data_IF_931217302560
#
_entry.id   IF_931217302560
#
_cell.length_a   1.000
_cell.length_b   1.000
_cell.length_c   1.000
_cell.angle_alpha   90.00
_cell.angle_beta   90.00
_cell.angle_gamma   90.00
#
_symmetry.space_group_name_H-M   'P 1'
#
loop_
_entity.id
_entity.type
_entity.pdbx_description
1 polymer ?
#
# COMPACT_ATOMS: atom_id res chain seq x y z
N UNK A 1 -13.91 3.40 8.59
CA UNK A 1 -11.85 2.98 7.76
C UNK A 1 -11.71 3.86 7.13
N UNK A 2 -10.03 4.00 7.10
CA UNK A 2 -9.25 4.90 6.16
C UNK A 2 -9.53 3.68 4.52
N UNK A 3 -9.54 5.10 3.64
CA UNK A 3 -9.38 4.28 2.31
C UNK A 3 -8.70 5.74 1.64
N UNK A 4 -7.97 4.65 0.39
CA UNK A 4 -7.05 5.63 -0.04
C UNK A 4 -7.82 6.58 -1.21
N UNK A 5 -8.92 6.38 -1.37
CA UNK A 5 -9.76 6.91 -2.25
C UNK A 5 -10.56 8.44 -1.99
N UNK A 6 -10.23 8.44 -0.49
CA UNK A 6 -10.38 9.38 0.03
C UNK A 6 -9.44 10.67 0.06
N UNK A 7 -8.36 10.50 -0.39
CA UNK A 7 -7.10 11.04 -0.24
C UNK A 7 -6.47 11.52 -1.90
N UNK A 8 -6.76 10.71 -2.70
CA UNK A 8 -6.61 10.14 -4.06
C UNK A 8 -7.70 10.17 -4.84
N UNK A 9 -7.76 10.75 -6.23
CA UNK A 9 -8.91 10.49 -7.16
C UNK A 9 -8.49 9.05 -7.66
N UNK A 10 -9.64 8.63 -8.21
CA UNK A 10 -9.03 6.95 -9.15
C UNK A 10 -8.34 6.97 -10.18
N UNK A 11 -8.36 8.18 -10.35
CA UNK A 11 -7.72 8.42 -12.05
C UNK A 11 -5.89 8.54 -11.33
N UNK A 12 -5.96 9.27 -10.18
CA UNK A 12 -4.43 9.19 -9.16
C UNK A 12 -3.80 7.82 -9.22
N UNK A 13 -4.73 7.69 -8.21
CA UNK A 13 -4.38 5.92 -7.88
C UNK A 13 -3.82 5.06 -9.40
N UNK A 14 -4.89 5.02 -10.31
CA UNK A 14 -4.68 4.43 -11.54
C UNK A 14 -3.28 4.82 -12.19
N UNK A 15 -2.81 5.89 -12.62
CA UNK A 15 -1.89 6.37 -12.64
C UNK A 15 -0.61 6.07 -12.04
N UNK A 16 -0.64 6.03 -11.05
CA UNK A 16 0.65 5.75 -9.43
C UNK A 16 0.46 3.89 -10.30
N UNK A 17 -0.24 3.40 -10.19
CA UNK A 17 -0.12 2.04 -10.23
C UNK A 17 0.22 1.55 -12.00
N UNK A 18 0.01 2.61 -12.70
CA UNK A 18 0.43 1.93 -14.04
C UNK A 18 1.74 2.33 -13.86
N UNK A 19 2.10 3.39 -13.53
CA UNK A 19 4.02 4.30 -13.42
C UNK A 19 4.75 3.04 -12.80
N UNK A 20 4.42 2.74 -11.78
CA UNK A 20 5.10 1.47 -11.11
C UNK A 20 4.65 -0.12 -11.02
N UNK A 21 4.36 -0.09 -12.09
CA UNK A 21 3.64 -1.52 -12.44
C UNK A 21 3.21 -2.11 -11.17
N UNK A 22 2.21 -1.30 -10.50
CA UNK A 22 1.33 -2.10 -9.35
C UNK A 22 0.27 -2.86 -9.66
N UNK A 23 0.61 -4.01 -9.35
CA UNK A 23 -0.93 -5.14 -9.78
C UNK A 23 -2.03 -5.26 -8.97
N UNK A 24 -1.16 -4.54 -7.51
CA UNK A 24 -2.85 -4.50 -5.85
C UNK A 24 -1.88 -4.32 -4.94
N UNK A 25 -3.21 -2.77 -4.96
CA UNK A 25 -2.94 -2.11 -3.18
C UNK A 25 -3.72 -2.41 -2.44
N UNK A 26 -3.80 -2.96 -1.10
CA UNK A 26 -4.62 -3.28 0.25
C UNK A 26 -3.82 -2.75 1.02
N UNK A 27 -4.95 -2.44 2.33
CA UNK A 27 -4.73 -1.90 3.86
C UNK A 27 -4.81 -3.22 4.38
N UNK A 28 -4.15 -3.24 5.61
CA UNK A 28 -4.04 -4.04 6.32
C UNK A 28 -3.26 -3.48 7.35
N UNK A 29 -3.22 -4.15 8.83
CA UNK A 29 -2.60 -3.68 9.76
C UNK A 29 -3.82 -2.29 10.68
N UNK A 30 -3.28 -1.74 11.58
CA UNK A 30 -4.53 -0.44 12.11
C UNK A 30 -5.39 -0.21 11.71
N UNK A 31 -4.85 0.17 10.48
CA UNK A 31 -5.75 0.72 8.78
C UNK A 31 -7.04 0.14 9.42
N UNK A 32 -6.70 -1.37 9.28
CA UNK A 32 -8.43 -2.07 9.56
C UNK A 32 -9.04 -2.15 10.41
N UNK A 33 -8.62 -1.56 11.65
CA UNK A 33 -9.13 -1.78 13.04
C UNK A 33 -9.66 -0.52 13.49
N UNK A 34 -9.32 0.99 12.64
CA UNK A 34 -9.89 2.01 13.21
C UNK A 34 -9.51 2.17 14.04
N UNK A 35 -7.88 2.03 14.47
CA UNK A 35 -7.08 2.63 15.90
C UNK A 35 -6.16 3.44 15.32
N UNK A 36 -6.01 4.27 13.94
CA UNK A 36 -5.69 5.15 13.65
C UNK A 36 -5.52 6.00 14.24
N UNK A 37 -4.58 7.01 14.53
CA UNK A 37 -4.26 8.13 15.26
C UNK A 37 -3.55 9.33 14.08
N UNK A 38 -3.45 10.60 14.66
CA UNK A 38 -2.63 11.50 13.92
C UNK A 38 -1.01 11.01 14.20
N UNK A 39 -0.79 10.22 14.60
CA UNK A 39 0.71 9.83 14.80
C UNK A 39 0.79 8.06 14.26
N UNK A 40 -0.44 8.14 13.88
CA UNK A 40 0.08 6.48 13.39
C UNK A 40 0.13 6.20 11.81
N UNK A 41 1.07 5.30 11.82
CA UNK A 41 1.49 4.66 10.49
C UNK A 41 0.68 3.90 9.82
N UNK A 42 0.24 4.50 8.96
CA UNK A 42 -0.54 3.52 7.55
C UNK A 42 -0.06 2.45 6.76
N UNK A 43 -0.06 1.20 7.56
CA UNK A 43 0.70 -0.25 6.25
C UNK A 43 0.27 -0.33 5.32
N UNK A 44 0.12 -0.79 4.00
CA UNK A 44 -0.17 -0.35 2.79
C UNK A 44 0.61 -1.28 2.05
N UNK A 45 0.28 -3.24 1.85
CA UNK A 45 0.47 -3.95 1.37
C UNK A 45 0.59 -4.03 -0.20
N UNK A 46 1.82 -4.13 -1.19
CA UNK A 46 1.59 -3.74 -2.18
C UNK A 46 2.06 -5.08 -3.33
N UNK A 47 1.56 -5.27 -4.48
CA UNK A 47 2.13 -5.92 -5.27
C UNK A 47 2.32 -5.59 -6.45
N UNK A 48 3.65 -5.85 -6.95
CA UNK A 48 3.88 -5.80 -8.19
C UNK A 48 3.97 -6.72 -9.87
N UNK A 49 3.54 -6.57 -10.87
CA UNK A 49 2.92 -7.07 -11.72
C UNK A 49 4.72 -7.75 -12.22
N UNK A 50 4.66 -9.24 -12.05
CA UNK A 50 5.94 -10.00 -12.21
C UNK A 50 6.88 -9.80 -13.43
N UNK A 51 8.00 -9.79 -12.45
CA UNK A 51 9.17 -8.99 -13.37
C UNK A 51 9.71 -7.80 -13.58
N UNK A 52 8.22 -6.28 -12.90
CA UNK A 52 8.08 -4.97 -13.06
C UNK A 52 8.58 -4.59 -11.51
N UNK A 53 8.92 -5.60 -10.86
CA UNK A 53 8.76 -4.00 -9.28
C UNK A 53 10.30 -3.22 -9.38
N UNK A 54 9.94 -2.01 -8.88
CA UNK A 54 11.16 -1.24 -8.99
C UNK A 54 12.47 -2.01 -8.17
N UNK A 55 13.80 -1.40 -8.20
CA UNK A 55 14.37 -1.55 -7.51
C UNK A 55 13.96 -0.50 -6.14
N UNK A 56 15.12 -0.75 -5.30
CA UNK A 56 15.17 -0.28 -3.72
C UNK A 56 14.35 1.51 -4.00
N UNK A 57 15.14 1.77 -5.04
CA UNK A 57 14.96 3.30 -4.64
C UNK A 57 13.77 3.92 -5.21
N UNK A 58 13.10 2.98 -6.48
CA UNK A 58 11.68 3.54 -6.74
C UNK A 58 10.47 2.71 -5.65
N UNK A 59 10.89 2.10 -5.04
CA UNK A 59 10.10 1.81 -3.74
C UNK A 59 9.81 2.99 -3.00
N UNK A 60 11.41 3.11 -2.43
CA UNK A 60 11.32 4.29 -1.76
C UNK A 60 10.71 6.00 -2.53
N UNK A 61 10.54 5.98 -3.71
CA UNK A 61 10.18 7.03 -3.84
C UNK A 61 8.53 6.99 -4.12
N UNK A 62 8.17 5.77 -4.27
CA UNK A 62 6.56 5.20 -4.14
C UNK A 62 5.78 5.59 -2.97
N UNK A 63 6.98 5.39 -1.59
CA UNK A 63 6.23 5.45 -0.57
C UNK A 63 6.36 6.58 -0.14
N UNK A 64 7.05 7.82 -0.19
CA UNK A 64 7.24 9.24 -0.31
C UNK A 64 6.56 9.71 -1.41
N UNK A 65 5.69 9.04 -2.18
CA UNK A 65 4.97 9.61 -2.88
C UNK A 65 3.61 9.80 -2.24
N UNK A 66 3.15 8.71 -2.15
CA UNK A 66 1.73 8.34 -1.09
C UNK A 66 1.92 8.84 0.07
N UNK A 67 3.02 9.15 0.59
CA UNK A 67 2.89 9.95 1.85
C UNK A 67 2.63 11.05 1.38
N UNK A 68 3.21 11.57 0.56
CA UNK A 68 2.93 13.21 0.26
C UNK A 68 1.71 13.61 -0.09
N UNK A 69 1.30 12.75 -0.82
CA UNK A 69 -0.19 13.05 -1.75
C UNK A 69 -1.03 12.44 -0.20
N UNK A 70 -0.98 11.61 0.92
CA UNK A 70 -2.37 11.31 1.67
C UNK A 70 -2.12 12.66 2.82
N UNK A 71 -0.82 12.90 2.98
CA UNK A 71 -0.95 13.73 4.43
C UNK A 71 -0.18 12.49 5.46
N UNK A 72 -0.16 11.82 5.49
CA UNK A 72 0.07 10.41 6.14
C UNK A 72 0.97 9.56 6.18
N UNK A 73 1.85 9.27 7.32
CA UNK A 73 3.32 8.39 6.96
C UNK A 73 2.58 7.29 6.42
N UNK A 74 3.08 6.95 5.20
CA UNK A 74 2.82 5.60 4.74
C UNK A 74 4.36 4.85 4.96
N UNK A 75 4.09 2.99 5.23
CA UNK A 75 4.74 2.21 5.39
C UNK A 75 4.30 1.33 3.85
N UNK A 76 5.05 0.98 3.32
CA UNK A 76 4.79 -0.10 1.62
C UNK A 76 5.36 -1.31 2.37
N UNK A 77 5.12 -2.37 2.11
CA UNK A 77 5.28 -3.37 2.76
C UNK A 77 4.73 -4.26 1.17
N UNK A 78 5.74 -5.63 0.82
CA UNK A 78 5.45 -6.72 0.09
C UNK A 78 4.98 -7.68 0.41
N UNK A 79 4.43 -8.96 0.05
CA UNK A 79 3.80 -9.91 1.11
C UNK A 79 5.52 -10.80 1.08
N UNK A 80 6.48 -10.63 -0.16
CA UNK A 80 7.95 -11.33 0.39
C UNK A 80 8.94 -10.46 1.39
N UNK A 81 8.18 -9.08 2.09
CA UNK A 81 9.30 -8.76 3.00
C UNK A 81 8.08 -9.29 4.23
N UNK A 82 6.90 -10.04 4.79
CA UNK A 82 5.81 -10.09 5.88
C UNK A 82 7.19 -11.49 6.56
N UNK A 83 6.84 -11.61 7.09
CA UNK A 83 7.07 -12.85 7.66
C UNK A 83 6.16 -14.31 7.12
N UNK A 84 6.76 -15.38 6.98
CA UNK A 84 6.37 -16.74 6.45
C UNK A 84 5.04 -17.03 7.46
N UNK A 85 5.49 -17.01 8.52
CA UNK A 85 4.30 -16.99 9.61
C UNK A 85 3.50 -16.63 9.91
N UNK A 86 2.75 -15.34 9.18
CA UNK A 86 1.61 -14.75 9.48
C UNK A 86 1.22 -13.90 7.99
N UNK A 87 2.69 -14.13 7.00
CA UNK A 87 2.16 -13.85 5.54
C UNK A 87 0.70 -14.03 4.99
N UNK A 88 0.53 -15.37 4.97
CA UNK A 88 -1.29 -15.47 4.71
C UNK A 88 -2.44 -14.95 5.46
N UNK A 89 -2.28 -14.79 6.76
CA UNK A 89 -3.06 -13.80 7.52
C UNK A 89 -3.00 -12.41 7.36
N UNK A 90 -1.99 -12.14 6.69
CA UNK A 90 -1.79 -10.63 6.48
C UNK A 90 -2.40 -10.31 4.91
N UNK A 91 -2.04 -11.18 4.14
CA UNK A 91 -3.05 -10.61 2.78
C UNK A 91 -4.15 -11.66 3.10
N UNK A 92 -4.87 -12.24 3.47
CA UNK A 92 -5.73 -12.67 3.84
C UNK A 92 -6.85 -11.53 4.08
N UNK A 93 -6.52 -11.02 5.21
CA UNK A 93 -7.10 -10.39 5.99
C UNK A 93 -6.93 -8.83 4.94
N UNK A 94 -6.11 -7.74 4.52
CA UNK A 94 -5.92 -7.35 3.61
C UNK A 94 -7.49 -6.50 3.19
N UNK A 95 -7.78 -5.32 2.97
CA UNK A 95 -8.59 -5.03 2.48
C UNK A 95 -7.98 -4.32 1.33
N UNK A 96 -8.49 -4.01 -0.12
CA UNK A 96 -7.83 -3.86 -1.40
C UNK A 96 -8.90 -3.30 -1.56
N UNK A 97 -7.51 -2.26 -1.99
CA UNK A 97 -7.82 -0.87 -2.52
C UNK A 97 -7.79 -0.48 -3.96
N UNK A 98 -6.84 -1.12 -4.55
CA UNK A 98 -6.51 -1.48 -6.23
C UNK A 98 -6.49 -2.65 -6.53
N UNK A 99 -6.86 -3.25 -7.77
CA UNK A 99 -6.73 -4.82 -8.21
C UNK A 99 -7.56 -5.44 -7.83
N UNK A 100 -7.05 -6.75 -8.03
CA UNK A 100 -7.90 -8.42 -7.13
C UNK A 100 -7.13 -9.04 -7.40
#
# INVERSE_FOLDING_TARGET
MFKLTDYLSEEQLKSICSEYHIKKISLFGSALRDELTSDSDIDILVEFVYGKAPGLMGFCHLQNLLTDLVGKKIELHTPNDLSRYFRDDVVKDAVIQYGY
#
